data_IF_209259016046
#
_entry.id   IF_209259016046
#
_cell.length_a   1.000
_cell.length_b   1.000
_cell.length_c   1.000
_cell.angle_alpha   90.00
_cell.angle_beta   90.00
_cell.angle_gamma   90.00
#
_symmetry.space_group_name_H-M   'P 1'
#
loop_
_entity.id
_entity.type
_entity.pdbx_description
1 polymer ?
#
# COMPACT_ATOMS: atom_id res chain seq x y z
N UNK A 1 20.78 -8.53 -16.14
CA UNK A 1 19.45 -8.43 -16.44
C UNK A 1 18.89 -7.75 -16.68
N UNK A 2 17.70 -7.89 -17.54
CA UNK A 2 17.24 -7.51 -18.51
C UNK A 2 15.68 -7.53 -18.59
N UNK A 3 15.08 -6.10 -19.03
CA UNK A 3 13.50 -6.15 -18.79
C UNK A 3 12.92 -6.95 -20.19
N UNK A 4 11.77 -7.61 -19.56
CA UNK A 4 11.06 -8.42 -20.80
C UNK A 4 9.91 -7.95 -20.43
N UNK A 5 9.13 -7.35 -20.13
CA UNK A 5 7.43 -6.84 -19.87
C UNK A 5 7.48 -5.51 -19.35
N UNK A 6 6.75 -4.81 -19.47
CA UNK A 6 6.09 -3.51 -19.70
C UNK A 6 4.75 -3.86 -19.54
N UNK A 7 4.75 -3.37 -18.13
CA UNK A 7 3.34 -2.86 -17.65
C UNK A 7 2.86 -1.96 -17.62
N UNK A 8 1.35 -1.50 -18.26
CA UNK A 8 0.40 -0.64 -17.88
C UNK A 8 -0.21 -0.24 -16.36
N UNK A 9 -0.67 -1.68 -16.10
CA UNK A 9 -0.99 -2.17 -14.32
C UNK A 9 0.45 -2.63 -13.86
N UNK A 10 0.83 -2.08 -12.39
CA UNK A 10 0.97 -2.83 -11.71
C UNK A 10 0.81 -4.37 -11.10
N UNK A 11 -0.54 -4.94 -11.05
CA UNK A 11 -1.27 -5.96 -10.88
C UNK A 11 -0.67 -6.96 -11.82
N UNK A 12 -0.30 -6.70 -13.66
CA UNK A 12 0.10 -7.32 -14.52
C UNK A 12 1.47 -7.55 -14.87
N UNK A 13 2.36 -6.42 -14.14
CA UNK A 13 3.45 -6.79 -14.01
C UNK A 13 3.73 -7.81 -12.69
N UNK A 14 3.14 -8.23 -11.62
CA UNK A 14 3.13 -9.03 -10.31
C UNK A 14 2.59 -10.63 -11.36
N UNK A 15 1.51 -10.44 -11.69
CA UNK A 15 0.66 -11.53 -12.22
C UNK A 15 2.22 -12.08 -13.44
N UNK A 16 2.62 -11.26 -14.16
CA UNK A 16 3.71 -11.89 -15.20
C UNK A 16 4.82 -12.08 -14.55
N UNK A 17 4.92 -11.85 -13.09
CA UNK A 17 6.19 -12.28 -12.23
C UNK A 17 6.16 -13.51 -11.86
N UNK A 18 4.66 -13.64 -11.43
CA UNK A 18 4.13 -15.22 -10.69
C UNK A 18 4.05 -16.22 -12.15
N UNK A 19 3.55 -15.81 -12.81
CA UNK A 19 3.76 -16.53 -14.02
C UNK A 19 5.10 -17.13 -14.90
N UNK A 20 6.12 -16.40 -14.77
CA UNK A 20 7.54 -16.61 -14.65
C UNK A 20 7.97 -17.77 -13.71
N UNK A 21 7.96 -17.36 -12.54
CA UNK A 21 8.19 -17.82 -11.18
C UNK A 21 7.75 -19.64 -11.16
N UNK A 22 6.51 -19.69 -11.47
CA UNK A 22 5.71 -20.80 -11.90
C UNK A 22 6.57 -22.03 -12.77
N UNK A 23 7.28 -21.11 -14.08
CA UNK A 23 7.90 -22.00 -15.10
C UNK A 23 9.59 -21.93 -14.32
N UNK A 24 9.96 -21.77 -12.89
CA UNK A 24 11.36 -21.71 -12.59
C UNK A 24 11.72 -20.97 -13.46
N UNK A 25 11.75 -19.47 -13.77
CA UNK A 25 12.75 -18.11 -14.29
C UNK A 25 12.19 -17.41 -13.01
N UNK A 26 13.26 -16.87 -12.30
CA UNK A 26 13.72 -15.48 -11.43
C UNK A 26 12.88 -14.44 -11.76
N UNK A 27 12.02 -13.70 -11.54
CA UNK A 27 11.61 -12.47 -12.03
C UNK A 27 11.34 -11.17 -11.15
N UNK A 28 12.05 -10.47 -11.38
CA UNK A 28 11.73 -8.83 -10.14
C UNK A 28 11.14 -7.95 -10.84
N UNK A 29 10.11 -7.20 -9.86
CA UNK A 29 9.40 -6.35 -10.75
C UNK A 29 9.97 -4.87 -10.37
N UNK A 30 10.52 -4.18 -11.52
CA UNK A 30 11.32 -2.56 -11.23
C UNK A 30 10.55 -1.75 -11.93
N UNK A 31 10.66 -0.56 -11.09
CA UNK A 31 10.00 0.63 -11.05
C UNK A 31 8.43 0.92 -10.35
N UNK A 32 8.43 0.16 -9.68
CA UNK A 32 6.93 0.49 -8.43
C UNK A 32 7.45 1.55 -7.59
N UNK A 33 8.69 2.24 -7.67
CA UNK A 33 8.26 2.84 -6.48
C UNK A 33 8.96 4.62 -6.65
N UNK A 34 9.12 5.12 -8.02
CA UNK A 34 9.18 6.21 -8.33
C UNK A 34 8.09 7.41 -7.96
N UNK A 35 7.49 7.20 -7.24
CA UNK A 35 6.37 8.04 -6.50
C UNK A 35 6.82 9.09 -5.31
N UNK A 36 7.86 8.67 -4.96
CA UNK A 36 8.45 9.48 -3.43
C UNK A 36 8.90 11.33 -3.89
N UNK A 37 8.63 11.74 -4.93
CA UNK A 37 8.91 13.21 -4.77
C UNK A 37 7.40 14.08 -5.41
N UNK A 38 7.20 14.65 -4.52
CA UNK A 38 6.54 16.09 -4.71
C UNK A 38 7.86 17.54 -5.29
N UNK A 39 7.65 17.11 -6.70
CA UNK A 39 7.70 18.01 -7.90
C UNK A 39 8.22 16.93 -9.07
N UNK A 40 7.63 17.51 -10.06
CA UNK A 40 7.72 17.18 -11.42
C UNK A 40 9.07 16.66 -12.08
N UNK A 41 8.83 15.03 -12.10
CA UNK A 41 10.13 14.57 -13.50
C UNK A 41 9.18 13.62 -13.92
N UNK A 42 8.84 13.22 -15.60
CA UNK A 42 7.66 12.99 -16.31
C UNK A 42 7.88 11.45 -16.40
N UNK A 43 6.23 11.17 -16.41
CA UNK A 43 5.54 10.48 -17.66
C UNK A 43 5.97 9.40 -17.91
N UNK A 44 6.94 8.03 -17.42
CA UNK A 44 7.44 7.12 -18.16
C UNK A 44 8.00 6.28 -17.50
N UNK A 45 7.14 6.49 -15.94
CA UNK A 45 7.39 5.15 -14.63
C UNK A 45 7.18 4.12 -15.15
N UNK A 46 7.44 3.48 -16.18
CA UNK A 46 6.56 2.62 -16.60
C UNK A 46 7.60 0.86 -15.63
N UNK A 47 5.92 0.30 -14.97
CA UNK A 47 6.44 -0.90 -14.13
C UNK A 47 6.99 -1.86 -15.17
N UNK A 48 8.31 -2.67 -14.65
CA UNK A 48 9.06 -3.55 -15.61
C UNK A 48 9.72 -4.86 -15.11
N UNK A 49 9.16 -5.78 -15.81
CA UNK A 49 9.63 -7.16 -14.97
C UNK A 49 10.91 -7.18 -15.64
N UNK A 50 11.40 -7.75 -15.27
CA UNK A 50 13.33 -8.03 -15.08
C UNK A 50 13.61 -9.69 -14.66
N UNK A 51 14.18 -10.10 -15.61
CA UNK A 51 15.24 -11.37 -15.49
C UNK A 51 16.35 -11.41 -15.75
N UNK A 52 16.89 -12.87 -15.45
CA UNK A 52 18.33 -12.67 -15.48
C UNK A 52 18.63 -12.68 -17.46
N UNK A 53 19.92 -12.13 -17.71
CA UNK A 53 19.65 -11.83 -19.13
C UNK A 53 20.34 -13.43 -19.69
N UNK A 54 20.55 -14.42 -19.36
CA UNK A 54 19.88 -16.15 -19.72
C UNK A 54 18.83 -16.87 -19.88
N UNK A 55 18.37 -16.16 -19.21
CA UNK A 55 16.68 -16.45 -19.40
C UNK A 55 15.49 -15.92 -20.07
N UNK A 56 16.02 -14.62 -20.50
CA UNK A 56 15.55 -13.68 -20.91
C UNK A 56 14.73 -14.09 -22.23
N UNK A 57 15.38 -14.69 -23.63
CA UNK A 57 14.66 -15.78 -24.39
C UNK A 57 13.47 -16.71 -23.93
N UNK A 58 13.99 -17.43 -23.19
CA UNK A 58 12.72 -18.22 -22.86
C UNK A 58 11.22 -17.35 -22.16
N UNK A 59 11.62 -16.47 -20.86
CA UNK A 59 10.76 -15.49 -20.46
C UNK A 59 9.67 -14.49 -21.81
N UNK A 60 10.32 -14.36 -22.40
CA UNK A 60 9.69 -13.66 -23.63
C UNK A 60 9.00 -14.70 -24.29
N UNK A 61 9.13 -15.69 -24.24
CA UNK A 61 8.22 -16.89 -25.13
C UNK A 61 6.43 -16.77 -24.23
N UNK A 62 7.24 -17.39 -22.68
CA UNK A 62 5.87 -17.60 -21.97
C UNK A 62 4.89 -16.16 -22.23
N UNK A 63 5.93 -14.88 -21.96
CA UNK A 63 4.72 -14.02 -22.08
C UNK A 63 3.97 -13.73 -23.17
N UNK A 64 4.39 -14.13 -24.61
CA UNK A 64 3.70 -14.13 -25.79
C UNK A 64 2.64 -15.27 -25.71
N UNK A 65 2.90 -16.03 -25.11
CA UNK A 65 1.99 -17.55 -25.14
C UNK A 65 0.57 -16.86 -24.09
N UNK A 66 1.01 -16.46 -23.12
CA UNK A 66 0.27 -15.73 -22.17
C UNK A 66 -0.99 -14.29 -23.15
N UNK A 67 -0.56 -13.90 -23.83
CA UNK A 67 -0.62 -12.31 -24.46
C UNK A 67 -1.56 -12.81 -25.36
N UNK A 68 -1.60 -14.13 -25.91
CA UNK A 68 -2.50 -14.81 -27.21
C UNK A 68 -3.75 -15.66 -26.83
N UNK A 69 -3.62 -15.57 -25.44
CA UNK A 69 -4.98 -16.60 -24.58
C UNK A 69 -5.49 -15.91 -23.60
N UNK A 70 -6.34 -14.93 -24.11
CA UNK A 70 -7.27 -14.18 -22.61
C UNK A 70 -8.62 -14.38 -23.29
N UNK A 71 -9.77 -14.87 -23.26
CA UNK A 71 -10.89 -14.57 -22.19
C UNK A 71 -11.30 -15.89 -21.67
N UNK A 72 -10.83 -15.30 -20.23
CA UNK A 72 -11.76 -16.19 -19.35
C UNK A 72 -14.08 -15.64 -19.37
N UNK A 73 -13.94 -16.75 -19.89
CA UNK A 73 -15.82 -16.13 -19.64
C UNK A 73 -16.12 -16.68 -18.04
N UNK A 74 -16.95 -15.75 -17.66
CA UNK A 74 -17.83 -15.80 -16.86
C UNK A 74 -18.62 -17.34 -16.31
N UNK A 75 -18.69 -17.25 -17.46
CA UNK A 75 -19.03 -19.01 -17.48
C UNK A 75 -18.34 -19.93 -16.95
N UNK A 76 -17.12 -19.81 -16.83
CA UNK A 76 -16.15 -20.80 -16.30
C UNK A 76 -15.29 -20.17 -14.86
N UNK A 77 -16.11 -19.21 -14.31
CA UNK A 77 -15.34 -18.56 -13.22
C UNK A 77 -16.78 -19.12 -12.44
N UNK A 78 -18.37 -19.14 -12.72
CA UNK A 78 -19.45 -19.81 -12.53
C UNK A 78 -19.31 -21.46 -12.12
N UNK A 79 -18.58 -22.46 -13.52
CA UNK A 79 -18.16 -23.48 -13.09
C UNK A 79 -17.39 -23.76 -11.65
N UNK A 80 -16.57 -23.04 -11.83
CA UNK A 80 -15.70 -23.40 -10.50
C UNK A 80 -16.16 -22.96 -9.38
N UNK A 81 -17.42 -22.26 -8.78
CA UNK A 81 -17.80 -21.66 -7.82
C UNK A 81 -19.04 -22.96 -7.56
N UNK A 82 -19.59 -23.93 -8.84
CA UNK A 82 -20.64 -24.50 -8.43
C UNK A 82 -19.74 -26.35 -7.77
N UNK A 83 -18.69 -26.29 -8.28
CA UNK A 83 -17.51 -27.94 -7.18
C UNK A 83 -17.02 -27.12 -6.08
N UNK A 84 -17.20 -25.83 -5.26
CA UNK A 84 -16.77 -25.72 -4.04
C UNK A 84 -18.69 -25.90 -3.11
N UNK A 85 -18.56 -27.27 -3.11
CA UNK A 85 -19.92 -27.70 -3.20
C UNK A 85 -20.56 -26.86 -2.08
N UNK A 86 -22.10 -27.05 -1.44
CA UNK A 86 -22.72 -26.23 -0.05
C UNK A 86 -22.35 -27.18 0.85
N UNK A 87 -22.97 -27.00 2.09
CA UNK A 87 -22.39 -27.77 3.58
C UNK A 87 -23.72 -28.77 3.60
N UNK A 88 -23.57 -29.57 3.82
CA UNK A 88 -24.32 -30.85 4.06
C UNK A 88 -25.46 -30.57 5.16
N UNK A 89 -27.06 -30.46 4.57
CA UNK A 89 -28.46 -30.73 5.58
C UNK A 89 -28.27 -32.08 5.93
N UNK A 90 -28.31 -33.10 7.11
CA UNK A 90 -29.45 -33.67 7.63
C UNK A 90 -29.29 -34.03 8.74
N UNK A 91 -30.45 -33.99 9.98
CA UNK A 91 -31.03 -35.07 10.74
C UNK A 91 -30.15 -36.31 11.37
N UNK A 92 -30.62 -35.81 12.74
CA UNK A 92 -31.25 -36.68 14.00
C UNK A 92 -30.48 -37.49 14.80
N UNK A 93 -30.37 -37.02 16.14
CA UNK A 93 -30.98 -38.16 16.96
C UNK A 93 -29.86 -39.44 18.08
N UNK A 94 -29.74 -39.17 19.12
CA UNK A 94 -29.11 -39.90 19.97
C UNK A 94 -29.18 -39.66 21.42
N UNK A 95 -30.14 -40.52 22.73
CA UNK A 95 -30.49 -39.88 23.45
C UNK A 95 -29.22 -39.84 24.75
N UNK A 96 -29.05 -38.90 25.77
CA UNK A 96 -28.14 -38.77 26.91
C UNK A 96 -28.10 -40.01 27.71
N UNK A 97 -27.37 -40.07 28.70
CA UNK A 97 -27.31 -40.60 29.92
C UNK A 97 -26.19 -39.53 30.70
N UNK A 98 -27.48 -39.47 32.29
CA UNK A 98 -26.92 -38.09 33.05
C UNK A 98 -26.08 -38.96 33.99
N UNK A 99 -24.75 -38.16 34.01
CA UNK A 99 -24.31 -37.92 35.44
C UNK A 99 -23.27 -36.82 35.45
N UNK A 100 -23.36 -36.12 36.16
CA UNK A 100 -22.68 -35.10 36.80
C UNK A 100 -21.07 -34.45 36.69
N UNK A 101 -21.42 -32.79 36.21
CA UNK A 101 -20.41 -32.20 36.60
C UNK A 101 -19.75 -31.19 35.62
N UNK A 102 -19.97 -29.96 35.55
CA UNK A 102 -19.66 -29.02 33.93
C UNK A 102 -18.17 -28.92 33.53
N UNK A 103 -17.52 -30.23 34.21
CA UNK A 103 -15.98 -30.22 33.35
C UNK A 103 -15.98 -31.10 32.06
N UNK A 104 -17.14 -31.60 31.64
CA UNK A 104 -17.33 -32.42 30.29
C UNK A 104 -17.37 -30.90 29.30
N UNK A 105 -17.97 -30.28 29.73
CA UNK A 105 -18.51 -28.47 28.80
C UNK A 105 -17.25 -28.27 28.37
N UNK A 106 -16.74 -27.69 29.89
CA UNK A 106 -15.33 -27.44 29.63
C UNK A 106 -14.55 -27.90 29.00
N UNK A 107 -14.12 -28.83 28.91
CA UNK A 107 -13.12 -29.48 28.24
C UNK A 107 -13.55 -29.69 26.50
N UNK A 108 -14.83 -29.76 26.01
CA UNK A 108 -15.33 -29.06 24.71
C UNK A 108 -14.93 -28.22 24.41
N UNK A 109 -15.63 -26.80 25.10
CA UNK A 109 -15.34 -25.37 24.70
C UNK A 109 -13.89 -25.10 24.94
N UNK A 110 -12.93 -25.84 25.33
CA UNK A 110 -11.45 -26.19 25.56
C UNK A 110 -11.03 -26.08 24.02
N UNK A 111 -11.81 -27.85 24.10
CA UNK A 111 -11.42 -28.16 22.99
C UNK A 111 -11.43 -27.33 21.17
N UNK A 112 -12.73 -27.13 21.36
CA UNK A 112 -12.82 -25.65 20.61
C UNK A 112 -11.97 -24.72 20.68
N UNK A 113 -11.59 -24.47 21.38
CA UNK A 113 -10.85 -22.85 21.79
C UNK A 113 -9.36 -23.56 21.22
N UNK A 114 -8.91 -24.58 21.66
CA UNK A 114 -7.68 -24.60 20.60
C UNK A 114 -8.00 -25.06 19.41
N UNK A 115 -8.93 -25.92 18.82
CA UNK A 115 -9.05 -26.19 17.73
C UNK A 115 -9.04 -24.97 16.77
N UNK A 116 -9.94 -23.83 17.07
CA UNK A 116 -9.81 -22.40 16.57
C UNK A 116 -8.30 -21.77 16.90
N UNK A 117 -7.94 -22.21 18.02
CA UNK A 117 -6.56 -21.02 17.75
C UNK A 117 -5.56 -22.11 17.07
N UNK A 118 -5.08 -23.02 16.86
CA UNK A 118 -4.39 -23.78 15.84
C UNK A 118 -4.81 -23.69 14.60
N UNK A 119 -5.85 -23.55 14.42
CA UNK A 119 -6.46 -23.69 13.00
C UNK A 119 -6.36 -22.00 12.93
N UNK A 120 -6.21 -20.91 13.54
CA UNK A 120 -6.16 -19.53 13.49
C UNK A 120 -4.70 -19.74 13.58
N UNK A 121 -4.13 -20.00 14.17
CA UNK A 121 -2.25 -20.13 14.09
C UNK A 121 -1.98 -20.50 12.61
N UNK A 122 -2.50 -21.96 12.21
CA UNK A 122 -2.29 -22.38 11.16
C UNK A 122 -2.62 -21.06 9.91
N UNK A 123 -3.54 -20.62 10.02
CA UNK A 123 -4.36 -20.39 8.51
C UNK A 123 -3.12 -18.72 8.80
N UNK A 124 -2.56 -18.39 9.36
CA UNK A 124 -1.04 -17.41 9.90
C UNK A 124 -0.25 -18.70 9.23
N UNK A 125 -0.08 -18.30 7.88
CA UNK A 125 1.36 -19.13 7.38
C UNK A 125 2.56 -18.59 7.79
N UNK A 126 3.65 -19.31 7.47
CA UNK A 126 4.73 -18.68 7.87
C UNK A 126 5.13 -17.50 7.15
N UNK A 127 5.67 -16.37 7.37
CA UNK A 127 6.26 -14.83 6.52
C UNK A 127 7.54 -15.32 5.93
N UNK A 128 7.59 -15.63 5.07
CA UNK A 128 8.86 -15.54 3.95
C UNK A 128 9.24 -14.42 3.80
N UNK A 129 10.97 -13.72 4.32
CA UNK A 129 11.18 -12.93 3.57
C UNK A 129 11.95 -13.08 2.90
N UNK A 130 12.21 -11.80 1.53
CA UNK A 130 13.10 -11.66 0.69
C UNK A 130 13.86 -10.77 0.73
N UNK A 131 15.42 -10.78 0.67
CA UNK A 131 15.84 -9.27 0.73
C UNK A 131 16.76 -9.15 -0.63
N UNK A 132 16.71 -7.87 -1.15
CA UNK A 132 17.46 -8.10 -2.50
C UNK A 132 18.73 -6.68 -2.05
N UNK A 133 19.58 -6.54 -2.37
CA UNK A 133 20.59 -5.96 -2.60
C UNK A 133 21.05 -5.49 -3.90
N UNK A 134 20.85 -4.16 -4.76
CA UNK A 134 20.79 -3.69 -5.62
C UNK A 134 22.21 -3.23 -6.49
N UNK A 135 23.23 -2.93 -5.51
CA UNK A 135 24.40 -2.50 -5.88
C UNK A 135 25.52 -3.47 -5.14
N UNK A 136 25.27 -4.55 -4.77
CA UNK A 136 26.08 -5.90 -4.51
C UNK A 136 27.40 -5.55 -2.96
N UNK A 137 26.75 -4.04 -2.88
CA UNK A 137 27.37 -3.88 -1.28
C UNK A 137 27.73 -4.95 -0.25
N UNK A 138 26.42 -5.73 0.01
CA UNK A 138 26.35 -6.55 0.98
C UNK A 138 25.17 -6.26 1.85
N UNK A 139 24.60 -4.82 2.01
CA UNK A 139 23.56 -4.47 2.55
C UNK A 139 22.25 -4.93 1.58
N UNK A 140 21.33 -5.47 2.27
CA UNK A 140 20.31 -5.56 1.96
C UNK A 140 19.21 -4.23 1.66
N UNK A 141 19.06 -3.58 0.27
CA UNK A 141 18.04 -2.00 -0.21
C UNK A 141 17.15 -2.64 0.42
N UNK A 142 16.50 -3.69 -0.17
CA UNK A 142 14.61 -3.99 0.28
C UNK A 142 14.53 -5.25 0.80
N UNK A 143 13.35 -5.08 1.80
CA UNK A 143 13.24 -6.14 2.18
C UNK A 143 11.23 -6.16 2.28
N UNK A 144 11.35 -7.70 1.51
CA UNK A 144 9.59 -7.95 1.18
C UNK A 144 9.24 -8.82 2.08
N UNK A 145 7.69 -8.84 2.40
CA UNK A 145 7.27 -10.26 3.40
C UNK A 145 6.18 -10.67 2.71
N UNK A 146 6.43 -11.99 2.84
CA UNK A 146 4.72 -12.31 2.60
C UNK A 146 4.51 -13.51 3.22
N UNK A 147 3.25 -13.32 3.08
CA UNK A 147 2.57 -15.11 4.09
C UNK A 147 1.49 -15.81 2.82
N UNK A 148 2.08 -16.99 2.41
CA UNK A 148 1.89 -17.92 1.18
C UNK A 148 2.35 -16.42 0.13
N UNK A 149 1.99 -17.16 -0.76
CA UNK A 149 1.50 -15.89 -1.98
C UNK A 149 1.62 -14.50 -2.06
N UNK A 150 0.94 -14.15 -0.67
CA UNK A 150 0.86 -12.28 -0.41
C UNK A 150 1.84 -11.63 -0.18
N UNK A 151 1.62 -10.90 -0.73
CA UNK A 151 2.95 -9.55 0.35
C UNK A 151 2.22 -8.84 0.53
N UNK A 152 2.83 -8.75 1.94
CA UNK A 152 2.15 -8.25 3.33
C UNK A 152 2.96 -6.83 3.44
N UNK A 153 4.00 -7.11 3.04
CA UNK A 153 5.45 -5.33 4.16
C UNK A 153 6.45 -5.38 3.10
N UNK A 154 6.62 -4.28 2.52
CA UNK A 154 8.05 -3.69 1.91
C UNK A 154 8.89 -2.79 2.85
N UNK A 155 10.18 -3.37 2.86
CA UNK A 155 10.63 -2.45 3.96
C UNK A 155 12.20 -1.84 2.97
N UNK A 156 12.33 -0.26 3.08
CA UNK A 156 13.38 0.05 1.99
C UNK A 156 14.27 1.10 2.14
N UNK A 157 15.50 0.46 2.31
CA UNK A 157 16.55 1.66 2.45
C UNK A 157 16.96 2.59 1.77
N UNK A 158 16.75 3.76 1.10
CA UNK A 158 16.66 4.60 -0.02
C UNK A 158 17.49 5.11 -0.33
N UNK A 159 18.00 5.43 0.86
CA UNK A 159 19.65 6.16 1.22
C UNK A 159 20.94 5.31 1.02
N UNK A 160 20.93 4.37 1.10
CA UNK A 160 21.88 2.99 1.92
C UNK A 160 22.81 3.21 2.53
N UNK A 161 21.43 3.98 4.14
CA UNK A 161 22.24 4.20 5.39
C UNK A 161 22.43 2.95 6.34
N UNK A 162 21.85 1.96 5.92
CA UNK A 162 21.05 0.70 6.79
C UNK A 162 20.19 1.28 7.37
N UNK A 163 20.09 1.99 7.64
CA UNK A 163 18.54 2.20 8.11
C UNK A 163 17.48 2.60 7.29
N UNK A 164 15.66 2.14 7.69
CA UNK A 164 14.68 1.59 6.88
C UNK A 164 14.31 2.85 6.50
N UNK A 165 13.90 3.65 5.53
CA UNK A 165 13.42 4.80 5.11
C UNK A 165 12.04 4.93 4.72
N UNK A 166 11.71 3.75 4.65
CA UNK A 166 10.14 3.45 4.14
C UNK A 166 9.98 2.20 4.33
N UNK A 167 8.17 2.11 5.18
CA UNK A 167 7.44 1.02 4.84
C UNK A 167 6.28 0.82 4.80
N UNK A 168 6.04 -0.16 3.59
CA UNK A 168 4.66 -0.09 3.40
C UNK A 168 4.04 -1.36 3.50
N UNK A 169 2.52 -1.15 3.51
CA UNK A 169 2.08 -2.18 3.87
C UNK A 169 0.66 -2.76 2.58
N UNK A 170 0.74 -4.06 2.61
CA UNK A 170 -0.44 -4.18 1.22
C UNK A 170 -1.81 -5.09 2.09
N UNK A 171 -2.44 -4.57 0.69
CA UNK A 171 -4.16 -5.49 1.32
C UNK A 171 -4.26 -7.18 0.78
N UNK A 172 -5.48 -7.84 0.82
CA UNK A 172 -5.15 -8.70 0.20
C UNK A 172 -5.24 -9.21 -1.49
N UNK A 173 -5.61 -7.72 -2.05
CA UNK A 173 -5.19 -7.78 -3.59
C UNK A 173 -3.69 -7.53 -3.72
N UNK A 174 -2.61 -7.41 -3.07
CA UNK A 174 -1.64 -6.79 -3.49
C UNK A 174 -1.04 -5.14 -3.26
N UNK A 175 -2.24 -4.17 -3.57
CA UNK A 175 -2.69 -3.18 -3.74
C UNK A 175 -1.89 -2.30 -2.12
N UNK A 176 -0.93 -0.96 -1.86
CA UNK A 176 -0.46 -0.67 -0.89
C UNK A 176 -2.17 -0.35 -0.21
N UNK A 177 -1.69 -0.20 1.25
CA UNK A 177 -2.81 0.29 1.90
C UNK A 177 -2.51 1.35 2.95
N UNK A 178 -1.24 1.36 3.47
CA UNK A 178 -0.59 2.25 4.36
C UNK A 178 0.79 1.99 4.07
N UNK A 179 1.27 3.16 4.55
CA UNK A 179 2.97 3.83 4.21
C UNK A 179 3.53 4.54 5.39
N UNK A 180 4.63 4.15 5.90
CA UNK A 180 5.24 5.09 6.68
C UNK A 180 6.63 5.30 6.39
N UNK A 181 7.23 6.48 6.45
CA UNK A 181 9.21 6.90 6.09
C UNK A 181 9.38 8.17 6.50
N UNK A 182 10.52 7.59 6.54
CA UNK A 182 11.44 8.41 6.79
C UNK A 182 11.59 9.44 5.41
N UNK A 183 11.53 10.85 5.45
CA UNK A 183 11.73 11.68 4.38
C UNK A 183 12.46 12.28 4.38
N UNK A 184 13.32 12.74 5.72
CA UNK A 184 14.36 13.63 5.53
C UNK A 184 15.70 13.15 5.78
N UNK A 185 15.84 11.56 6.18
CA UNK A 185 16.74 10.63 6.45
C UNK A 185 17.71 10.61 7.59
N UNK A 186 16.55 11.06 9.08
CA UNK A 186 17.50 11.41 10.16
C UNK A 186 17.42 10.10 11.02
N UNK A 187 16.48 9.16 10.47
CA UNK A 187 16.62 7.80 11.17
C UNK A 187 14.97 7.67 11.67
N UNK A 188 14.14 8.95 11.93
CA UNK A 188 12.69 9.01 12.58
C UNK A 188 11.54 8.95 10.99
N UNK A 189 11.06 8.05 11.02
CA UNK A 189 9.42 8.03 10.10
C UNK A 189 8.66 8.96 10.43
N UNK A 190 8.79 10.30 10.08
CA UNK A 190 7.45 10.94 10.59
C UNK A 190 6.75 11.39 9.14
N UNK A 191 6.90 10.72 8.59
CA UNK A 191 5.71 10.64 7.78
C UNK A 191 4.72 9.22 7.25
N UNK A 192 3.58 8.98 7.19
CA UNK A 192 2.51 8.78 7.06
C UNK A 192 1.75 8.55 6.10
N UNK A 193 1.09 7.21 5.57
CA UNK A 193 0.80 7.53 4.50
C UNK A 193 -0.60 6.60 4.14
N UNK A 194 -1.96 6.99 4.11
CA UNK A 194 -2.99 5.86 3.44
C UNK A 194 -2.90 5.88 2.32
N UNK A 195 -3.45 4.78 1.70
CA UNK A 195 -3.93 4.50 -0.17
C UNK A 195 -5.41 3.84 0.27
N UNK A 196 -6.03 4.27 -0.96
CA UNK A 196 -7.61 3.66 -1.18
C UNK A 196 -7.24 3.31 -2.91
N UNK A 197 -7.97 1.75 -2.66
CA UNK A 197 -7.75 1.20 -3.89
C UNK A 197 -6.32 1.57 -4.72
N UNK A 198 -4.95 1.07 -4.05
CA UNK A 198 -3.97 1.13 -4.37
C UNK A 198 -3.58 2.68 -4.59
N UNK A 199 -4.23 3.97 -4.70
CA UNK A 199 -4.06 5.35 -5.02
C UNK A 199 -3.48 5.86 -3.66
N UNK A 200 -3.14 6.99 -3.27
CA UNK A 200 -2.37 7.90 -2.07
C UNK A 200 -3.77 8.40 -2.26
N UNK A 201 -4.46 8.31 -1.16
CA UNK A 201 -5.37 9.28 -0.09
C UNK A 201 -4.82 10.06 0.86
N UNK A 202 -4.20 9.92 1.58
CA UNK A 202 -4.32 11.05 2.55
C UNK A 202 -2.34 10.70 3.05
N UNK A 203 -1.71 12.06 3.12
CA UNK A 203 -0.77 12.01 3.96
C UNK A 203 -0.38 12.81 4.85
N UNK A 204 0.16 12.22 5.91
CA UNK A 204 0.27 13.18 7.62
C UNK A 204 1.73 13.47 7.57
N UNK A 205 2.11 14.44 8.21
CA UNK A 205 3.72 14.42 8.46
C UNK A 205 3.58 15.04 9.59
N UNK A 206 4.60 14.20 11.13
CA UNK A 206 4.69 14.96 11.82
C UNK A 206 6.49 15.11 12.35
N UNK A 207 6.85 16.13 12.25
CA UNK A 207 8.35 16.57 11.79
C UNK A 207 9.04 16.70 13.27
N UNK A 208 8.61 17.24 14.11
CA UNK A 208 8.85 17.39 15.30
C UNK A 208 8.80 16.12 16.63
N UNK A 209 7.96 15.11 15.93
CA UNK A 209 7.67 13.22 16.76
C UNK A 209 7.00 13.70 17.69
N UNK A 210 6.63 15.19 17.96
CA UNK A 210 5.53 15.25 19.52
C UNK A 210 3.99 14.70 19.89
N UNK A 211 3.79 13.88 18.22
CA UNK A 211 2.74 12.79 18.14
C UNK A 211 1.39 13.89 16.97
N UNK A 212 1.58 15.23 17.45
CA UNK A 212 0.87 16.18 16.15
C UNK A 212 1.58 16.09 14.95
N UNK A 213 0.47 16.33 14.06
CA UNK A 213 1.07 16.09 12.63
C UNK A 213 1.13 18.09 12.06
N UNK A 214 2.00 18.53 12.15
CA UNK A 214 2.24 19.98 11.00
C UNK A 214 1.85 20.31 9.72
N UNK A 215 1.56 19.15 9.35
CA UNK A 215 1.64 18.64 7.78
C UNK A 215 0.45 17.56 7.28
N UNK A 216 -0.76 18.06 6.60
CA UNK A 216 -1.24 17.22 6.35
C UNK A 216 -1.86 17.49 4.56
N UNK A 217 -1.69 16.41 3.83
CA UNK A 217 -2.55 16.57 2.21
C UNK A 217 -3.53 15.59 1.98
N UNK A 218 -4.88 15.93 1.28
CA UNK A 218 -5.44 14.82 1.05
C UNK A 218 -5.53 14.77 -0.38
N UNK A 219 -5.64 13.69 -0.87
CA UNK A 219 -5.57 13.20 -2.37
C UNK A 219 -6.98 12.42 -2.94
N UNK A 220 -7.66 12.81 -4.65
CA UNK A 220 -8.71 12.57 -4.92
C UNK A 220 -8.05 11.94 -6.32
N UNK A 221 -8.13 10.57 -6.07
CA UNK A 221 -7.62 9.44 -7.64
C UNK A 221 -6.32 9.88 -7.58
N UNK A 222 -5.35 9.91 -6.39
CA UNK A 222 -3.99 10.20 -6.49
C UNK A 222 -3.50 11.85 -6.52
N UNK A 223 -4.43 12.43 -6.94
CA UNK A 223 -4.41 14.22 -7.58
C UNK A 223 -4.55 14.56 -6.19
N UNK A 224 -3.58 15.42 -5.59
CA UNK A 224 -3.21 16.80 -4.47
C UNK A 224 -4.81 17.56 -4.76
N UNK A 225 -5.71 17.75 -3.45
CA UNK A 225 -6.66 18.85 -3.92
C UNK A 225 -6.78 19.51 -2.54
N UNK A 226 -6.41 19.07 -1.57
CA UNK A 226 -5.94 20.20 -0.20
C UNK A 226 -4.86 19.85 0.59
N UNK A 227 -4.17 20.97 1.01
CA UNK A 227 -3.26 20.96 1.76
C UNK A 227 -3.34 21.90 3.09
N UNK A 228 -3.08 21.52 4.33
CA UNK A 228 -3.09 21.80 5.56
C UNK A 228 -1.75 22.15 6.54
N UNK A 229 -1.68 23.03 7.30
CA UNK A 229 -0.51 22.70 8.26
C UNK A 229 -0.81 23.45 9.11
N UNK A 230 -0.90 22.96 10.65
CA UNK A 230 -0.95 22.84 11.84
C UNK A 230 -0.02 23.08 12.69
N UNK A 231 -0.18 23.98 13.69
CA UNK A 231 0.22 24.06 14.96
C UNK A 231 0.15 22.71 16.45
N UNK A 232 0.94 23.30 17.18
CA UNK A 232 0.91 22.20 18.37
C UNK A 232 -0.10 21.77 18.76
N UNK A 233 -1.28 22.57 18.83
CA UNK A 233 -2.68 22.84 19.25
C UNK A 233 -3.54 22.11 18.22
N UNK A 234 -3.20 21.63 16.86
CA UNK A 234 -4.28 20.75 15.93
C UNK A 234 -4.69 22.01 14.90
N UNK A 235 -4.67 23.42 15.46
CA UNK A 235 -5.19 24.56 14.27
C UNK A 235 -4.59 24.82 13.35
N UNK A 236 -5.53 25.15 12.40
CA UNK A 236 -4.89 25.45 10.63
C UNK A 236 -4.26 26.49 10.66
N UNK A 237 -3.18 26.61 10.79
CA UNK A 237 -2.05 27.69 10.27
C UNK A 237 -2.50 28.26 8.84
N UNK A 238 -2.06 27.22 7.64
CA UNK A 238 -2.54 27.74 6.23
C UNK A 238 -3.27 26.10 5.11
N UNK A 239 -4.01 26.58 5.05
CA UNK A 239 -4.87 25.83 4.25
C UNK A 239 -4.69 26.09 2.58
N UNK A 240 -4.06 25.02 1.59
CA UNK A 240 -3.87 25.39 0.45
C UNK A 240 -5.15 24.27 -0.68
N UNK A 241 -6.10 25.06 -1.47
CA UNK A 241 -7.09 24.39 -1.75
C UNK A 241 -6.51 23.91 -3.70
N UNK A 242 -6.42 23.09 -3.95
CA UNK A 242 -5.79 22.85 -5.42
C UNK A 242 -7.14 22.11 -6.04
N UNK A 243 -7.33 22.80 -7.96
CA UNK A 243 -7.73 21.97 -8.85
C UNK A 243 -6.82 21.63 -9.82
N UNK A 244 -7.19 20.65 -10.30
CA UNK A 244 -6.41 19.54 -11.16
C UNK A 244 -5.04 19.53 -10.53
N UNK A 245 -4.67 19.61 -9.45
CA UNK A 245 -3.05 19.27 -8.85
C UNK A 245 -2.59 20.72 -9.12
N UNK A 246 -3.07 21.90 -9.32
CA UNK A 246 -2.60 23.06 -9.71
C UNK A 246 -3.01 23.75 -8.59
N UNK A 247 -2.36 24.72 -7.19
CA UNK A 247 -2.67 25.53 -6.49
C UNK A 247 -3.79 26.56 -6.76
N UNK A 248 -4.91 27.06 -6.01
CA UNK A 248 -6.24 27.72 -7.31
C UNK A 248 -6.03 28.82 -5.92
N UNK A 249 -6.24 28.60 -4.46
CA UNK A 249 -6.88 29.07 -3.38
C UNK A 249 -6.28 28.66 -2.09
N UNK A 250 -5.88 29.99 -1.11
CA UNK A 250 -5.57 28.85 -0.30
C UNK A 250 -5.73 30.27 1.24
N UNK A 251 -5.41 29.71 2.21
CA UNK A 251 -5.64 30.97 3.46
C UNK A 251 -4.91 30.55 4.15
N UNK A 252 -4.24 31.97 5.48
CA UNK A 252 -3.43 31.17 6.59
C UNK A 252 -3.73 31.98 7.38
N UNK A 253 -3.57 31.99 8.84
CA UNK A 253 -3.61 33.02 10.33
C UNK A 253 -2.18 33.72 9.89
N UNK A 254 -2.50 34.68 10.23
CA UNK A 254 -1.59 36.05 9.91
C UNK A 254 -1.26 36.48 11.48
N UNK A 255 -2.61 36.27 12.08
CA UNK A 255 -2.19 37.45 13.61
C UNK A 255 -1.93 36.24 14.91
N UNK A 256 -1.97 34.70 13.98
CA UNK A 256 -1.90 33.80 15.01
C UNK A 256 -3.11 33.39 16.08
N UNK A 257 -4.19 33.55 15.73
CA UNK A 257 -5.30 33.61 16.71
C UNK A 257 -6.11 31.70 16.57
N UNK A 258 -5.29 31.23 15.48
CA UNK A 258 -5.86 30.12 15.69
C UNK A 258 -7.02 30.19 14.28
N UNK A 259 -6.97 31.05 13.94
CA UNK A 259 -8.18 31.52 12.68
C UNK A 259 -7.65 32.01 11.18
N UNK A 260 -8.00 31.35 10.24
CA UNK A 260 -7.28 31.97 8.63
C UNK A 260 -8.29 33.11 8.85
N UNK A 261 -7.39 34.30 8.81
CA UNK A 261 -7.72 35.26 8.50
C UNK A 261 -7.31 36.42 7.39
N UNK A 262 -6.28 35.35 6.07
CA UNK A 262 -5.97 36.33 4.94
C UNK A 262 -5.97 35.35 3.86
N UNK A 263 -7.11 35.56 2.98
CA UNK A 263 -6.80 34.73 1.97
C UNK A 263 -5.58 34.81 0.98
N UNK A 264 -5.29 33.86 0.04
CA UNK A 264 -4.66 33.87 -1.49
C UNK A 264 -4.95 33.62 -2.17
N UNK A 265 -4.70 34.09 -3.62
CA UNK A 265 -5.20 33.26 -4.80
C UNK A 265 -3.78 32.78 -5.53
N UNK A 266 -3.17 32.21 -6.65
CA UNK A 266 -2.81 31.19 -7.03
C UNK A 266 -2.64 31.52 -7.91
N UNK A 267 -1.60 31.57 -9.37
CA UNK A 267 -1.83 31.47 -10.58
C UNK A 267 -1.33 29.94 -11.16
N UNK A 268 -1.20 29.82 -12.07
CA UNK A 268 -1.27 28.06 -12.74
C UNK A 268 0.20 27.70 -12.40
N UNK A 269 1.50 29.08 -12.28
CA UNK A 269 2.68 28.08 -11.53
C UNK A 269 2.70 28.15 -10.42
N UNK A 270 1.23 28.40 -9.40
CA UNK A 270 1.54 28.47 -8.12
C UNK A 270 2.15 29.50 -7.02
N UNK A 271 2.49 30.85 -8.06
CA UNK A 271 2.40 31.62 -7.60
C UNK A 271 1.60 32.95 -7.30
N UNK A 272 2.09 33.44 -6.01
CA UNK A 272 0.92 34.01 -5.06
C UNK A 272 0.19 35.45 -5.96
N UNK A 273 -0.80 35.84 -6.60
CA UNK A 273 -1.13 36.75 -6.79
C UNK A 273 -1.98 37.88 -6.56
N UNK A 274 -2.16 37.29 -5.39
CA UNK A 274 -3.15 38.14 -4.47
C UNK A 274 -3.71 37.51 -3.27
N UNK A 275 -3.68 38.55 -2.41
CA UNK A 275 -3.91 38.43 -1.30
C UNK A 275 -5.26 39.43 -0.65
N UNK A 276 -6.14 38.88 0.16
CA UNK A 276 -6.99 39.88 0.73
C UNK A 276 -7.81 39.13 2.36
N UNK A 277 -7.44 40.08 3.49
CA UNK A 277 -8.47 39.86 4.52
C UNK A 277 -9.76 38.62 4.29
N UNK A 278 -9.60 37.94 5.29
CA UNK A 278 -11.05 37.19 5.76
C UNK A 278 -11.63 37.67 6.30
N UNK A 279 -13.02 39.14 5.97
CA UNK A 279 -13.83 38.72 6.44
C UNK A 279 -14.46 37.98 7.88
N UNK A 280 -14.53 38.52 9.38
CA UNK A 280 -14.52 37.39 10.08
C UNK A 280 -16.14 37.17 10.03
N UNK A 281 -16.41 35.95 9.74
CA UNK A 281 -17.86 35.12 9.94
C UNK A 281 -18.55 35.82 11.34
N UNK A 282 -19.26 36.56 10.77
CA UNK A 282 -20.30 36.93 11.81
C UNK A 282 -20.86 35.78 12.42
#
# INVERSE_FOLDING_TARGET
MRSIYEAVHIADAYLIRQLLEQEGIPAHVAGEYLQGVVGEIPADTRVRVMVADEDSGRAREIIREWERGEVVDETTLNALAEDAGAPPQEAASARAPQQGGWGWLAMLFAGVAIGVGVTWAGLRGPTLEHGVDYDGDGGIDERLFYSGDRLLRVETDRNRDRKIDQVFHYDEYGSPERGVCDDDFDGRMESREQYAHGQLASKRVDRDGDGHAEYRSEFLLGVVFREEWFDREDRVLKRVEYRQGIPAQGAYDRDGDGRLDTARRYDARGEIVGETPLEPRA
#
